data_IF_237414795401
#
_entry.id   IF_237414795401
#
_cell.length_a   1.000
_cell.length_b   1.000
_cell.length_c   1.000
_cell.angle_alpha   90.00
_cell.angle_beta   90.00
_cell.angle_gamma   90.00
#
_symmetry.space_group_name_H-M   'P 1'
#
loop_
_entity.id
_entity.type
_entity.pdbx_description
1 polymer ?
#
# COMPACT_ATOMS: atom_id res chain seq x y z
N UNK A 1 -11.26 3.64 11.02
CA UNK A 1 -9.71 4.19 11.26
C UNK A 1 -8.40 3.09 11.20
N UNK A 2 -8.82 1.74 12.12
CA UNK A 2 -7.57 0.67 12.15
C UNK A 2 -7.97 -0.08 10.39
N UNK A 3 -9.28 -0.57 10.61
CA UNK A 3 -10.29 -0.98 9.11
C UNK A 3 -9.41 0.26 7.89
N UNK A 4 -9.52 1.19 7.80
CA UNK A 4 -9.00 2.04 7.01
C UNK A 4 -7.46 2.04 6.28
N UNK A 5 -7.07 1.96 7.70
CA UNK A 5 -5.17 2.09 7.17
C UNK A 5 -5.16 0.88 6.83
N UNK A 6 -5.73 -0.31 7.07
CA UNK A 6 -5.47 -1.72 6.31
C UNK A 6 -5.71 -1.85 5.19
N UNK A 7 -6.87 -0.97 5.06
CA UNK A 7 -7.28 -0.74 3.37
C UNK A 7 -6.45 0.22 2.75
N UNK A 8 -5.79 0.96 3.09
CA UNK A 8 -5.06 1.80 2.43
C UNK A 8 -3.50 0.96 2.06
N UNK A 9 -3.13 0.35 3.32
CA UNK A 9 -2.13 -0.77 2.83
C UNK A 9 -2.41 -1.36 1.73
N UNK A 10 -3.36 -2.55 1.76
CA UNK A 10 -3.54 -3.59 0.60
C UNK A 10 -3.87 -2.29 -0.95
N UNK A 11 -4.40 -1.13 -0.76
CA UNK A 11 -4.58 -0.15 -2.10
C UNK A 11 -2.66 -0.13 -2.74
N UNK A 12 -2.40 -0.09 -1.68
CA UNK A 12 -0.75 0.52 -1.61
C UNK A 12 0.12 -0.43 -2.67
N UNK A 13 0.09 -1.82 -1.53
CA UNK A 13 0.46 -3.09 -2.65
C UNK A 13 0.11 -3.10 -4.02
N UNK A 14 -1.49 -3.33 -3.80
CA UNK A 14 -2.31 -3.27 -5.39
C UNK A 14 -1.56 -2.25 -6.23
N UNK A 15 -1.20 -0.95 -6.00
CA UNK A 15 -0.83 -0.29 -7.14
C UNK A 15 0.46 -0.61 -7.30
N UNK A 16 1.66 -1.19 -6.53
CA UNK A 16 2.79 -1.05 -6.63
C UNK A 16 3.21 -2.11 -7.63
N UNK A 17 1.96 -3.20 -7.39
CA UNK A 17 1.94 -4.73 -8.19
C UNK A 17 1.63 -4.51 -10.07
N UNK A 18 0.78 -3.25 -9.92
CA UNK A 18 -0.12 -3.04 -10.92
C UNK A 18 1.43 -2.16 -11.93
N UNK A 19 1.97 -1.05 -11.46
CA UNK A 19 2.37 -0.37 -12.29
C UNK A 19 3.93 -1.58 -12.31
N UNK A 20 4.26 -2.51 -11.92
CA UNK A 20 5.72 -3.08 -11.74
C UNK A 20 5.16 -3.94 -13.30
N UNK A 21 3.77 -4.04 -12.67
CA UNK A 21 3.30 -5.00 -14.41
C UNK A 21 3.43 -4.42 -15.85
N UNK A 22 2.88 -3.08 -15.73
CA UNK A 22 3.16 -2.02 -16.44
C UNK A 22 4.48 -1.86 -16.75
N UNK A 23 5.54 -2.00 -16.37
CA UNK A 23 7.18 -1.51 -16.43
C UNK A 23 7.19 -0.25 -16.17
N UNK A 24 6.60 0.18 -15.33
CA UNK A 24 6.85 1.36 -14.91
C UNK A 24 7.12 1.59 -13.59
N UNK A 25 8.71 2.01 -13.58
CA UNK A 25 9.14 1.80 -12.34
C UNK A 25 10.11 3.36 -11.55
N UNK A 26 9.25 4.20 -12.13
CA UNK A 26 9.51 5.86 -11.69
C UNK A 26 8.54 5.83 -10.40
N UNK A 27 7.77 4.99 -10.41
CA UNK A 27 6.98 4.59 -9.11
C UNK A 27 7.27 4.34 -7.80
N UNK A 28 8.69 3.55 -7.95
CA UNK A 28 9.15 3.03 -6.93
C UNK A 28 9.95 4.24 -6.20
N UNK A 29 10.67 4.74 -6.92
CA UNK A 29 11.08 6.10 -6.21
C UNK A 29 10.04 6.98 -5.45
N UNK A 30 8.96 7.03 -5.62
CA UNK A 30 7.98 8.22 -5.13
C UNK A 30 7.40 6.87 -3.90
N UNK A 31 7.30 5.32 -3.92
CA UNK A 31 7.05 4.50 -3.21
C UNK A 31 8.26 4.64 -1.91
N UNK A 32 9.34 4.56 -1.94
CA UNK A 32 10.61 4.54 -1.41
C UNK A 32 10.00 5.90 -0.54
N UNK A 33 10.09 7.19 -1.19
CA UNK A 33 9.90 8.46 -0.10
C UNK A 33 8.58 8.26 0.97
N UNK A 34 7.27 7.57 0.14
CA UNK A 34 5.85 7.12 0.94
C UNK A 34 6.36 6.29 2.21
N UNK A 35 7.38 5.46 1.69
CA UNK A 35 8.00 4.40 2.74
C UNK A 35 8.52 4.90 4.24
N UNK A 36 9.50 6.02 3.72
CA UNK A 36 10.16 6.85 5.27
C UNK A 36 8.95 7.44 6.03
N UNK A 37 8.14 8.35 5.54
CA UNK A 37 6.85 8.43 5.89
C UNK A 37 6.14 7.75 7.21
N UNK A 38 5.99 6.43 6.21
CA UNK A 38 5.37 5.48 6.97
C UNK A 38 5.99 4.62 8.49
N UNK A 39 6.95 4.74 8.01
CA UNK A 39 7.99 3.61 8.78
C UNK A 39 8.63 4.62 10.00
N UNK A 40 8.62 5.84 10.31
CA UNK A 40 8.92 6.28 10.98
C UNK A 40 8.12 6.94 12.28
N UNK A 41 6.75 6.55 11.50
CA UNK A 41 5.40 7.23 12.29
C UNK A 41 5.17 5.60 13.31
N UNK A 42 5.58 4.27 12.56
CA UNK A 42 5.41 3.15 12.69
C UNK A 42 6.45 2.99 14.14
N UNK A 43 7.32 3.53 13.96
CA UNK A 43 8.75 2.50 14.33
C UNK A 43 8.85 3.76 15.58
N UNK A 44 9.28 5.04 15.17
CA UNK A 44 9.27 5.86 15.69
C UNK A 44 10.69 6.17 15.48
N UNK A 45 11.14 5.95 14.56
CA UNK A 45 12.61 6.31 13.94
C UNK A 45 12.44 7.85 13.08
N UNK A 46 13.91 8.08 12.70
CA UNK A 46 14.49 9.18 12.02
C UNK A 46 15.20 8.32 10.43
N UNK A 47 14.29 8.28 9.89
CA UNK A 47 15.21 7.68 8.65
C UNK A 47 15.07 8.71 7.65
N UNK A 48 16.26 8.62 7.21
CA UNK A 48 17.06 9.04 5.82
C UNK A 48 17.73 8.88 5.05
N UNK A 49 17.49 9.62 3.52
CA UNK A 49 17.90 8.36 2.70
C UNK A 49 19.46 8.38 2.36
N UNK A 50 19.41 6.95 2.16
CA UNK A 50 21.07 6.24 2.40
C UNK A 50 22.02 7.22 1.43
N UNK A 51 21.46 7.74 0.40
CA UNK A 51 22.47 8.87 -0.40
C UNK A 51 22.67 9.91 -0.11
N UNK A 52 22.23 10.73 0.98
CA UNK A 52 22.12 11.46 1.72
C UNK A 52 23.16 11.64 2.64
N UNK A 53 23.75 10.36 3.63
CA UNK A 53 24.44 10.18 4.79
C UNK A 53 25.47 9.55 4.24
N UNK A 54 25.60 8.65 3.35
CA UNK A 54 26.58 7.51 3.72
C UNK A 54 27.69 7.62 1.91
N UNK A 55 26.54 7.89 1.20
CA UNK A 55 27.46 8.16 -0.33
C UNK A 55 26.24 8.23 -1.32
N UNK A 56 26.46 9.03 -2.39
CA UNK A 56 25.71 9.38 -3.43
C UNK A 56 25.44 7.89 -4.31
N UNK A 57 24.02 6.98 -4.53
CA UNK A 57 24.13 5.70 -4.95
C UNK A 57 24.23 4.72 -3.93
N UNK A 58 24.36 4.77 -2.84
CA UNK A 58 25.14 3.88 -1.66
C UNK A 58 24.29 2.33 -2.23
N UNK A 59 25.10 1.03 -2.50
CA UNK A 59 24.64 -0.22 -3.01
C UNK A 59 23.34 -1.01 -2.03
N UNK A 60 22.14 -1.31 -2.54
CA UNK A 60 21.46 -2.18 -2.24
C UNK A 60 20.70 -1.65 -0.78
N UNK A 61 21.17 -0.12 -0.05
CA UNK A 61 20.23 0.06 0.96
C UNK A 61 19.87 1.20 0.62
N UNK A 62 18.31 1.89 1.12
CA UNK A 62 17.86 2.63 0.71
C UNK A 62 17.63 3.87 1.61
N UNK A 63 17.48 3.17 2.70
CA UNK A 63 17.44 4.43 4.35
C UNK A 63 18.17 3.84 5.27
N UNK A 64 18.54 5.04 6.11
CA UNK A 64 19.86 4.60 6.97
C UNK A 64 18.34 5.60 8.29
N UNK A 65 19.13 5.19 9.44
CA UNK A 65 18.33 5.75 11.02
C UNK A 65 19.65 5.87 11.72
N UNK A 66 20.71 6.86 11.80
CA UNK A 66 22.35 6.14 12.70
C UNK A 66 21.44 6.53 13.97
N UNK A 67 20.75 7.28 14.55
CA UNK A 67 19.94 7.19 15.96
C UNK A 67 19.83 6.30 16.29
N UNK A 68 19.04 5.21 15.59
CA UNK A 68 18.83 3.98 15.87
C UNK A 68 19.01 2.85 15.68
N UNK A 69 20.63 3.14 14.82
CA UNK A 69 21.23 2.31 14.53
C UNK A 69 20.73 1.32 13.60
N UNK A 70 19.65 1.37 12.71
CA UNK A 70 18.96 0.84 11.72
C UNK A 70 19.27 1.38 10.42
N UNK A 71 19.22 0.22 9.14
CA UNK A 71 19.48 -0.15 8.14
C UNK A 71 17.71 -0.54 7.39
N UNK A 72 17.14 0.28 6.45
CA UNK A 72 16.69 -0.42 5.52
C UNK A 72 16.67 -0.56 3.78
N UNK A 73 16.23 -1.36 3.36
CA UNK A 73 16.50 -1.87 2.13
C UNK A 73 14.95 -1.83 1.79
N UNK A 74 14.32 -0.77 0.27
CA UNK A 74 13.25 -0.91 0.20
C UNK A 74 13.15 -1.76 -1.51
N UNK A 75 11.91 -2.78 -1.26
CA UNK A 75 12.19 -3.33 -2.63
C UNK A 75 10.22 -3.77 -3.10
N UNK A 76 10.15 -3.64 -3.92
CA UNK A 76 9.24 -4.16 -4.86
C UNK A 76 8.72 -5.63 -5.16
N UNK A 77 10.32 -6.29 -5.39
CA UNK A 77 10.52 -7.53 -5.48
C UNK A 77 10.67 -8.47 -4.19
N UNK A 78 10.10 -9.53 -4.08
CA UNK A 78 10.30 -10.80 -3.22
C UNK A 78 11.44 -11.86 -3.15
N UNK A 79 12.23 -11.47 -4.35
CA UNK A 79 13.18 -12.62 -4.61
C UNK A 79 14.22 -12.51 -3.62
N UNK A 80 14.90 -14.05 -3.33
CA UNK A 80 15.96 -13.91 -2.80
C UNK A 80 17.45 -13.46 -3.23
N UNK A 81 17.51 -13.15 -4.20
CA UNK A 81 18.68 -12.67 -4.48
C UNK A 81 18.99 -11.36 -4.42
N UNK A 82 17.61 -10.26 -4.61
CA UNK A 82 18.26 -9.06 -3.67
C UNK A 82 18.37 -9.11 -2.40
N UNK A 83 17.52 -10.01 -2.05
CA UNK A 83 17.52 -9.94 -0.48
C UNK A 83 19.10 -10.36 0.61
N UNK A 84 19.89 -11.39 -0.66
CA UNK A 84 21.10 -11.68 -0.26
C UNK A 84 22.32 -11.06 -0.78
N UNK A 85 22.10 -10.32 -2.08
CA UNK A 85 22.76 -9.03 -2.45
C UNK A 85 22.76 -8.20 -1.55
N UNK A 86 21.69 -7.62 -0.75
CA UNK A 86 22.00 -7.20 -0.08
C UNK A 86 22.59 -7.27 1.44
N UNK A 87 22.79 -8.15 1.38
CA UNK A 87 23.10 -8.85 2.81
C UNK A 87 24.61 -8.95 2.92
N UNK A 88 24.99 -9.31 1.48
CA UNK A 88 26.41 -9.26 1.09
C UNK A 88 27.00 -7.57 1.01
N UNK A 89 26.01 -6.98 0.42
CA UNK A 89 27.07 -5.40 0.57
C UNK A 89 26.70 -5.18 1.95
N UNK A 90 25.41 -4.79 2.88
CA UNK A 90 25.91 -4.64 4.15
C UNK A 90 27.11 -4.88 4.92
N UNK A 91 27.27 -6.52 4.28
CA UNK A 91 28.39 -7.12 5.16
C UNK A 91 29.93 -6.51 4.62
N UNK A 92 30.01 -6.47 3.15
CA UNK A 92 31.25 -6.18 2.69
C UNK A 92 31.75 -4.41 2.67
N UNK A 93 31.08 -3.57 3.25
CA UNK A 93 31.03 -2.19 3.35
C UNK A 93 30.82 -1.51 4.92
N UNK A 94 30.86 -3.07 5.61
CA UNK A 94 30.20 -3.11 7.12
C UNK A 94 29.97 -2.35 7.45
N UNK A 95 28.78 -2.09 7.33
CA UNK A 95 27.85 -1.23 8.19
C UNK A 95 27.27 -1.92 9.32
N UNK A 96 27.46 -2.79 9.74
CA UNK A 96 27.41 -3.60 11.09
C UNK A 96 28.33 -2.83 12.38
N UNK A 97 28.91 -2.11 11.61
CA UNK A 97 29.91 -1.01 13.02
C UNK A 97 29.15 0.36 13.29
N UNK A 98 28.02 0.25 12.49
CA UNK A 98 27.34 1.23 12.80
C UNK A 98 25.42 1.21 12.98
N UNK A 99 25.30 0.09 12.21
CA UNK A 99 24.03 -0.23 11.89
C UNK A 99 24.00 -2.08 12.50
N UNK A 100 22.71 -2.02 13.92
CA UNK A 100 22.95 -3.60 14.53
C UNK A 100 21.39 -4.50 13.72
N UNK A 101 20.86 -3.03 12.83
CA UNK A 101 20.07 -3.75 12.51
C UNK A 101 19.28 -3.40 10.96
N UNK A 102 19.07 -4.86 10.14
CA UNK A 102 18.76 -4.63 8.58
C UNK A 102 17.44 -5.09 8.53
N UNK A 103 16.49 -3.97 8.20
CA UNK A 103 15.51 -4.42 7.60
C UNK A 103 14.97 -4.48 6.16
N UNK A 104 14.73 -5.26 5.46
CA UNK A 104 14.27 -5.86 4.45
C UNK A 104 12.38 -5.70 4.13
N UNK A 105 12.12 -4.13 3.98
CA UNK A 105 10.87 -3.67 3.41
C UNK A 105 10.31 -4.13 2.01
N UNK A 106 9.43 -4.86 2.08
CA UNK A 106 8.98 -5.37 0.52
C UNK A 106 7.53 -5.03 0.66
N UNK A 107 7.75 -3.78 -0.22
CA UNK A 107 6.49 -3.22 -0.94
C UNK A 107 5.09 -3.50 -1.74
N UNK A 108 5.37 -5.26 -1.89
CA UNK A 108 4.61 -5.98 -2.22
C UNK A 108 4.01 -7.22 -1.20
N UNK A 109 4.49 -8.32 -1.56
CA UNK A 109 3.89 -9.11 -0.94
C UNK A 109 5.41 -9.95 -0.66
N UNK A 110 5.58 -10.63 0.76
CA UNK A 110 6.98 -11.25 0.92
C UNK A 110 6.33 -13.12 0.74
N UNK A 111 7.51 -13.47 0.36
CA UNK A 111 7.67 -14.87 0.19
C UNK A 111 8.21 -16.19 1.16
N UNK A 112 7.12 -16.25 2.45
CA UNK A 112 8.12 -16.59 3.57
C UNK A 112 8.36 -18.07 3.35
N UNK A 113 8.11 -19.21 2.58
CA UNK A 113 8.55 -20.48 2.32
C UNK A 113 9.56 -20.14 1.42
N UNK A 114 9.74 -19.41 0.51
CA UNK A 114 11.42 -19.42 -0.18
C UNK A 114 12.17 -18.41 0.52
N UNK A 115 12.20 -17.66 1.71
CA UNK A 115 13.12 -17.49 2.49
C UNK A 115 13.63 -18.83 3.42
N UNK A 116 12.38 -19.33 3.72
CA UNK A 116 13.34 -20.19 4.90
C UNK A 116 14.26 -21.25 4.78
N UNK A 117 14.32 -21.26 3.12
CA UNK A 117 15.66 -22.56 2.37
C UNK A 117 16.64 -21.64 2.59
N UNK A 118 16.82 -20.36 2.96
CA UNK A 118 17.96 -19.75 2.94
C UNK A 118 18.63 -19.20 4.48
N UNK A 119 18.44 -19.74 5.38
CA UNK A 119 18.83 -19.61 7.03
C UNK A 119 20.10 -19.52 6.80
N UNK A 120 20.56 -21.19 6.75
CA UNK A 120 21.93 -21.38 6.52
C UNK A 120 22.84 -20.25 5.71
N UNK A 121 22.64 -19.90 4.86
CA UNK A 121 22.97 -19.26 3.61
C UNK A 121 23.50 -17.93 4.16
N UNK A 122 22.38 -17.44 5.00
CA UNK A 122 22.03 -16.17 6.20
C UNK A 122 23.18 -15.56 6.77
N UNK A 123 22.77 -16.82 7.40
CA UNK A 123 23.62 -17.19 9.06
C UNK A 123 25.19 -16.83 8.72
N UNK A 124 25.84 -17.18 7.22
CA UNK A 124 27.03 -17.60 6.89
C UNK A 124 27.80 -16.37 6.45
N UNK A 125 26.71 -15.70 5.65
CA UNK A 125 26.93 -14.16 4.70
C UNK A 125 27.16 -13.54 6.34
N UNK A 126 26.09 -13.37 7.38
CA UNK A 126 26.18 -12.33 8.56
C UNK A 126 27.28 -12.55 9.38
N UNK A 127 28.09 -13.95 9.59
CA UNK A 127 28.73 -14.09 10.53
C UNK A 127 28.45 -14.01 11.81
N UNK A 128 27.50 -13.98 12.27
CA UNK A 128 27.35 -13.43 13.79
C UNK A 128 27.60 -12.08 14.21
N UNK A 129 27.52 -11.11 13.64
CA UNK A 129 27.99 -10.02 13.18
C UNK A 129 26.59 -9.28 13.40
N UNK A 130 25.37 -9.64 13.44
CA UNK A 130 23.92 -8.94 13.82
C UNK A 130 23.14 -10.18 13.41
N UNK A 131 22.08 -9.89 14.20
CA UNK A 131 20.65 -10.59 14.46
C UNK A 131 19.90 -10.11 13.35
N UNK A 132 19.20 -11.73 13.05
CA UNK A 132 18.45 -11.73 11.65
C UNK A 132 17.73 -12.92 12.11
N UNK A 133 15.84 -12.44 12.25
CA UNK A 133 14.62 -12.85 12.26
C UNK A 133 13.84 -12.39 11.06
N UNK A 134 13.19 -13.31 10.59
CA UNK A 134 12.73 -13.53 8.98
C UNK A 134 11.16 -12.10 9.34
N UNK A 135 10.73 -12.69 10.88
CA UNK A 135 9.60 -11.92 11.45
C UNK A 135 9.71 -10.29 11.20
N UNK A 136 10.37 -9.85 12.00
CA UNK A 136 11.33 -8.40 12.34
C UNK A 136 11.88 -8.21 11.36
N UNK A 137 12.90 -8.25 10.58
CA UNK A 137 13.57 -7.89 9.59
C UNK A 137 13.45 -8.10 8.00
N UNK A 138 12.06 -9.01 8.12
CA UNK A 138 11.68 -8.93 6.39
C UNK A 138 10.14 -8.47 6.96
N UNK A 139 9.57 -7.18 6.45
CA UNK A 139 8.53 -6.85 6.43
C UNK A 139 7.75 -6.33 5.49
N UNK A 140 6.15 -6.74 5.18
CA UNK A 140 5.51 -6.06 4.28
C UNK A 140 4.57 -5.46 4.84
N UNK A 141 3.01 -4.96 3.70
CA UNK A 141 2.83 -3.96 4.16
C UNK A 141 1.55 -4.70 5.02
N UNK A 142 1.25 -6.09 4.88
CA UNK A 142 0.77 -7.36 5.74
C UNK A 142 1.14 -7.41 6.96
N UNK A 143 2.48 -7.48 7.15
CA UNK A 143 3.18 -7.22 8.45
C UNK A 143 3.29 -5.81 9.12
N UNK A 144 3.00 -4.67 8.53
CA UNK A 144 2.83 -3.02 9.20
C UNK A 144 1.42 -3.45 9.61
N UNK A 145 0.46 -3.72 8.78
CA UNK A 145 -0.52 -3.69 9.67
C UNK A 145 -0.80 -4.40 10.62
N UNK A 146 -0.17 -5.81 11.00
CA UNK A 146 -0.27 -6.50 11.43
C UNK A 146 0.34 -5.66 13.09
N UNK A 147 1.44 -5.22 12.83
CA UNK A 147 1.95 -4.17 13.82
C UNK A 147 1.31 -2.84 14.57
N UNK A 148 0.60 -2.48 13.32
CA UNK A 148 0.12 -1.44 13.83
C UNK A 148 -1.19 -1.30 14.60
N UNK A 149 -1.94 -2.84 14.30
CA UNK A 149 -3.25 -3.70 14.78
C UNK A 149 -2.94 -3.76 16.41
N UNK A 150 -2.04 -3.99 16.55
CA UNK A 150 -1.29 -3.89 18.16
C UNK A 150 -0.95 -2.55 18.95
N UNK A 151 -0.98 -1.92 18.30
CA UNK A 151 -0.64 -0.72 18.81
C UNK A 151 -2.10 0.15 19.99
N UNK A 152 -1.29 0.33 21.20
CA UNK A 152 -2.71 1.29 21.97
C UNK A 152 -2.84 2.87 22.14
N UNK A 153 -1.39 3.34 21.50
CA UNK A 153 -1.42 4.50 21.42
C UNK A 153 -2.32 5.14 20.09
N UNK A 154 -3.79 5.40 20.36
CA UNK A 154 -4.65 6.53 19.49
C UNK A 154 -3.76 7.81 18.62
N UNK A 155 -3.00 8.50 19.43
CA UNK A 155 -2.71 9.60 18.54
C UNK A 155 -1.45 8.89 17.70
N UNK A 156 -0.70 7.50 17.57
CA UNK A 156 0.07 7.54 16.91
C UNK A 156 -1.00 6.81 15.49
N UNK A 157 -1.90 5.85 15.93
CA UNK A 157 -2.38 5.31 15.10
C UNK A 157 -3.45 6.79 14.31
N UNK A 158 -3.84 7.68 14.86
CA UNK A 158 -4.18 8.80 13.79
C UNK A 158 -3.28 9.47 13.19
N UNK A 159 -2.16 9.18 13.75
CA UNK A 159 -1.32 9.85 12.75
C UNK A 159 -0.82 8.86 11.59
N UNK A 160 -0.44 7.96 11.89
CA UNK A 160 -0.42 6.72 10.58
C UNK A 160 -1.81 6.86 9.33
N UNK A 161 -2.93 7.04 10.24
CA UNK A 161 -4.61 7.03 9.15
C UNK A 161 -3.87 8.41 8.07
N UNK A 162 -3.64 9.45 9.24
CA UNK A 162 -3.91 10.67 8.54
C UNK A 162 -2.87 10.94 7.44
N UNK A 163 -1.34 10.42 7.37
CA UNK A 163 -0.57 10.46 6.77
C UNK A 163 -0.67 9.48 5.78
N UNK A 164 -1.42 7.98 5.72
CA UNK A 164 -1.80 7.55 4.35
C UNK A 164 -3.14 7.48 3.86
N UNK A 165 -4.14 9.17 4.46
CA UNK A 165 -4.96 9.23 4.32
C UNK A 165 -5.05 10.25 3.11
N UNK A 166 -3.39 11.32 3.46
CA UNK A 166 -2.96 12.37 2.36
C UNK A 166 -2.49 11.33 1.41
N UNK A 167 -1.89 10.21 1.83
CA UNK A 167 -1.26 9.74 0.87
C UNK A 167 -2.38 9.24 -0.88
N UNK A 168 -3.00 8.41 0.21
CA UNK A 168 -4.50 7.99 -1.06
C UNK A 168 -5.88 8.94 -1.17
N UNK A 169 -6.14 10.19 -0.58
CA UNK A 169 -7.22 10.19 -1.15
C UNK A 169 -6.73 11.96 -1.84
N UNK A 170 -5.18 12.36 -2.47
CA UNK A 170 -4.60 12.98 -3.32
C UNK A 170 -5.05 12.40 -4.71
N UNK A 171 -5.42 11.05 -5.01
CA UNK A 171 -5.55 10.05 -6.01
C UNK A 171 -7.28 10.10 -5.78
N UNK A 172 -7.91 10.08 -5.22
CA UNK A 172 -9.45 10.27 -5.11
C UNK A 172 -9.92 12.14 -5.30
N UNK A 173 -9.20 12.48 -4.70
CA UNK A 173 -10.15 14.05 -5.11
C UNK A 173 -9.24 14.67 -6.80
N UNK A 174 -8.67 14.03 -7.37
CA UNK A 174 -8.57 13.78 -8.82
C UNK A 174 -10.15 13.68 -9.26
N UNK A 175 -11.17 14.60 -9.11
CA UNK A 175 -12.59 14.31 -9.85
C UNK A 175 -12.37 13.81 -10.66
N UNK A 176 -13.17 12.07 -10.98
CA UNK A 176 -13.32 11.81 -11.98
C UNK A 176 -14.31 12.77 -12.53
N UNK A 177 -14.17 13.57 -13.31
CA UNK A 177 -15.08 14.33 -14.57
C UNK A 177 -15.83 13.16 -14.68
N UNK A 178 -17.05 13.02 -14.03
CA UNK A 178 -18.02 12.15 -15.21
C UNK A 178 -17.54 12.62 -16.49
N UNK A 179 -17.57 11.82 -17.68
CA UNK A 179 -17.62 12.01 -19.08
C UNK A 179 -19.11 12.88 -19.27
N UNK A 180 -18.04 14.40 -20.14
CA UNK A 180 -19.26 15.21 -20.39
C UNK A 180 -21.02 14.76 -20.70
N UNK A 181 -20.37 13.57 -21.65
CA UNK A 181 -21.70 12.34 -21.91
C UNK A 181 -22.49 11.48 -20.79
N UNK A 182 -22.24 11.98 -19.67
CA UNK A 182 -23.27 11.41 -18.35
C UNK A 182 -23.79 12.93 -17.89
N UNK A 183 -23.59 14.11 -18.07
CA UNK A 183 -24.26 15.06 -17.68
C UNK A 183 -25.59 15.01 -18.50
N UNK A 184 -25.18 14.68 -20.35
CA UNK A 184 -26.20 14.61 -21.13
C UNK A 184 -27.77 13.18 -20.26
N UNK A 185 -27.14 12.22 -19.63
CA UNK A 185 -28.01 11.55 -19.10
C UNK A 185 -29.24 12.03 -17.55
N UNK A 186 -28.43 13.17 -17.04
CA UNK A 186 -29.22 13.81 -15.73
C UNK A 186 -30.38 15.02 -15.97
N UNK A 187 -30.67 15.53 -17.40
CA UNK A 187 -31.27 16.70 -17.87
C UNK A 187 -32.92 16.05 -18.03
N UNK A 188 -33.05 14.76 -18.30
CA UNK A 188 -34.01 14.38 -18.42
C UNK A 188 -35.05 13.17 -17.34
N UNK A 189 -35.26 13.34 -16.35
CA UNK A 189 -35.78 12.36 -15.15
C UNK A 189 -37.20 13.16 -15.19
N UNK A 190 -37.60 12.92 -15.89
CA UNK A 190 -39.14 13.21 -15.75
C UNK A 190 -39.81 12.19 -14.43
N UNK A 191 -40.92 12.30 -13.91
CA UNK A 191 -41.42 11.28 -13.04
C UNK A 191 -42.26 10.25 -13.70
N UNK A 192 -41.00 9.26 -14.60
CA UNK A 192 -41.95 8.32 -15.49
C UNK A 192 -41.76 6.76 -14.18
N UNK A 193 -40.81 6.96 -13.63
CA UNK A 193 -40.96 5.33 -12.82
C UNK A 193 -41.42 5.23 -11.70
N UNK A 194 -42.75 5.12 -11.78
CA UNK A 194 -43.53 4.65 -10.60
C UNK A 194 -43.42 3.20 -10.10
N UNK A 195 -43.07 2.57 -8.84
CA UNK A 195 -43.16 1.81 -8.02
C UNK A 195 -42.10 0.55 -8.28
N UNK A 196 -40.90 0.84 -7.97
CA UNK A 196 -39.67 0.12 -7.87
C UNK A 196 -38.71 0.46 -6.77
N UNK A 197 -39.14 1.32 -5.83
CA UNK A 197 -38.54 1.37 -4.53
C UNK A 197 -37.60 0.12 -4.15
N UNK A 198 -38.24 -0.82 -3.87
CA UNK A 198 -37.62 -1.77 -3.11
C UNK A 198 -36.47 -2.35 -4.03
N UNK A 199 -36.45 -2.17 -5.45
CA UNK A 199 -35.62 -2.59 -5.98
C UNK A 199 -34.16 -1.87 -6.30
N UNK A 200 -34.57 -0.16 -5.96
CA UNK A 200 -33.43 0.41 -5.72
C UNK A 200 -33.09 0.16 -4.40
N UNK A 201 -33.57 0.17 -3.62
CA UNK A 201 -33.01 0.14 -2.35
C UNK A 201 -32.13 -1.53 -1.98
N UNK A 202 -32.37 -2.28 -2.57
CA UNK A 202 -31.48 -3.65 -2.91
C UNK A 202 -29.93 -3.49 -3.70
N UNK A 203 -30.45 -2.25 -5.11
CA UNK A 203 -29.16 -2.10 -5.86
C UNK A 203 -28.30 -1.34 -4.79
N UNK A 204 -28.36 -0.55 -3.75
CA UNK A 204 -27.99 0.28 -3.21
C UNK A 204 -27.24 0.05 -1.73
N UNK A 205 -27.96 -1.28 -1.46
CA UNK A 205 -27.61 -2.22 -0.45
C UNK A 205 -26.53 -2.76 -1.04
N UNK A 206 -26.57 -3.55 -2.13
CA UNK A 206 -25.20 -4.21 -3.10
C UNK A 206 -23.88 -3.11 -3.14
N UNK A 207 -24.06 -1.71 -3.19
CA UNK A 207 -23.09 -0.57 -3.45
C UNK A 207 -22.91 -0.02 -1.97
N UNK A 208 -23.14 -0.88 -0.82
CA UNK A 208 -22.29 -0.42 0.19
C UNK A 208 -21.87 -2.22 0.43
N UNK A 209 -21.89 -2.73 -0.32
CA UNK A 209 -21.12 -4.24 0.16
C UNK A 209 -19.78 -4.38 -1.12
N UNK A 210 -19.87 -3.89 -2.43
CA UNK A 210 -18.96 -4.32 -3.43
C UNK A 210 -19.35 -3.13 -4.10
N UNK A 211 -18.23 -2.84 -5.01
CA UNK A 211 -17.85 -1.66 -5.87
C UNK A 211 -18.35 -2.04 -7.20
N UNK A 212 -18.94 -3.03 -7.71
CA UNK A 212 -19.70 -3.53 -9.29
C UNK A 212 -20.91 -4.00 -8.32
N UNK A 213 -22.29 -2.94 -9.46
CA UNK A 213 -23.33 -4.03 -9.41
C UNK A 213 -23.66 -4.35 -10.35
N UNK A 214 -24.07 -5.86 -11.11
CA UNK A 214 -24.70 -5.96 -12.08
C UNK A 214 -26.29 -5.93 -12.39
N UNK A 215 -26.62 -4.95 -13.17
CA UNK A 215 -28.30 -5.15 -13.47
C UNK A 215 -28.49 -6.23 -14.81
N UNK A 216 -28.94 -7.54 -14.95
CA UNK A 216 -29.21 -7.94 -15.99
C UNK A 216 -30.66 -8.33 -16.14
N UNK A 217 -31.31 -8.91 -17.13
CA UNK A 217 -32.40 -9.19 -17.63
C UNK A 217 -33.04 -8.93 -18.91
N UNK A 218 -34.38 -8.89 -19.87
CA UNK A 218 -34.56 -9.06 -21.06
C UNK A 218 -34.33 -7.67 -21.44
N UNK A 219 -34.72 -7.77 -22.81
CA UNK A 219 -34.69 -6.34 -23.79
C UNK A 219 -35.91 -5.27 -22.93
N UNK A 220 -36.19 -4.49 -22.82
CA UNK A 220 -37.24 -2.98 -22.84
C UNK A 220 -37.54 -3.60 -21.22
N UNK A 221 -36.79 -3.99 -20.36
CA UNK A 221 -37.41 -4.18 -18.97
C UNK A 221 -36.69 -3.08 -18.54
N UNK A 222 -36.42 -2.25 -18.84
CA UNK A 222 -36.08 -0.60 -18.12
C UNK A 222 -34.55 -0.82 -17.19
N UNK A 223 -33.75 -1.54 -17.69
CA UNK A 223 -32.20 -1.37 -17.06
C UNK A 223 -31.37 -0.29 -16.92
N UNK A 224 -31.88 0.49 -18.13
CA UNK A 224 -30.83 1.30 -18.62
C UNK A 224 -31.49 3.04 -17.89
N UNK A 225 -32.82 2.53 -17.42
CA UNK A 225 -33.63 3.96 -16.65
C UNK A 225 -33.51 3.42 -15.37
N UNK A 226 -33.49 2.29 -14.33
CA UNK A 226 -33.01 2.33 -12.79
C UNK A 226 -31.96 2.58 -13.17
N UNK A 227 -30.58 2.34 -13.74
CA UNK A 227 -29.60 2.62 -13.76
C UNK A 227 -29.43 4.13 -13.53
N UNK A 228 -30.02 4.65 -14.27
CA UNK A 228 -30.09 6.52 -14.12
C UNK A 228 -30.65 6.71 -12.40
N UNK A 229 -32.05 6.51 -12.12
CA UNK A 229 -32.77 6.42 -11.49
C UNK A 229 -31.66 6.38 -10.07
N UNK A 230 -30.87 5.27 -9.85
CA UNK A 230 -30.01 4.85 -8.70
C UNK A 230 -28.70 6.19 -8.97
N UNK A 231 -27.92 6.52 -10.21
CA UNK A 231 -27.46 7.59 -10.17
C UNK A 231 -27.57 9.01 -10.06
N UNK A 232 -28.81 9.35 -10.00
CA UNK A 232 -29.97 10.54 -9.65
C UNK A 232 -29.16 10.63 -7.88
N UNK A 233 -29.62 9.83 -7.38
CA UNK A 233 -29.99 9.19 -5.78
C UNK A 233 -28.08 9.61 -5.38
N UNK A 234 -27.37 8.95 -5.46
CA UNK A 234 -25.98 8.98 -5.72
C UNK A 234 -25.54 9.97 -5.96
N UNK A 235 -26.07 11.64 -6.25
CA UNK A 235 -25.25 12.92 -6.18
C UNK A 235 -25.72 13.73 -4.87
N UNK A 236 -26.21 13.04 -3.70
CA UNK A 236 -26.92 13.64 -2.20
C UNK A 236 -26.01 12.94 -1.23
N UNK A 237 -24.69 12.11 -1.35
CA UNK A 237 -24.42 11.69 -0.46
C UNK A 237 -22.49 12.20 -0.70
#
# INVERSE_FOLDING_TARGET
>A
MLSEIDNYLVEFTGHIKQQNAAGKYDINKLAENRAVGLLNLIYGYKLENANNILQNNFPAVDLVDAHNGVVIQVTATSGTDKFIYTLEKFMENKLYNTYNQLIIYILTDKQDSIYKSTVEKIQKILDGKISFDFKTNVIDNKGLGAIINGFINIKQIGSIHKFLENEFKAVKDSKIELPQDLNLFSSNTGNDFIERTSLIEEINAKFQRSNIVLLHGISGIGKTAIAKSVLGNLKSW
#
